data_IF_276473429042
#
_entry.id   IF_276473429042
#
_cell.length_a   1.000
_cell.length_b   1.000
_cell.length_c   1.000
_cell.angle_alpha   90.00
_cell.angle_beta   90.00
_cell.angle_gamma   90.00
#
_symmetry.space_group_name_H-M   'P 1'
#
loop_
_entity.id
_entity.type
_entity.pdbx_description
1 polymer ?
#
# COMPACT_ATOMS: atom_id res chain seq x y z
N UNK A 1 -8.05 18.43 -8.01
CA UNK A 1 -7.29 17.16 -7.93
C UNK A 1 -7.30 16.61 -7.16
N UNK A 2 -7.35 15.55 -6.85
CA UNK A 2 -7.57 14.68 -5.60
C UNK A 2 -5.96 14.51 -4.93
N UNK A 3 -6.08 15.17 -3.89
CA UNK A 3 -4.33 15.17 -3.41
C UNK A 3 -4.70 13.71 -2.79
N UNK A 4 -3.71 12.81 -3.30
CA UNK A 4 -3.94 11.57 -2.27
C UNK A 4 -1.79 11.50 -1.99
N UNK A 5 -2.13 10.87 -0.91
CA UNK A 5 -0.51 10.63 -0.27
C UNK A 5 -0.59 9.47 0.30
N UNK A 6 0.55 8.93 1.35
CA UNK A 6 0.38 7.78 1.25
C UNK A 6 1.42 7.65 2.93
N UNK A 7 1.51 7.07 3.64
CA UNK A 7 2.60 6.54 4.87
C UNK A 7 2.36 5.13 5.28
N UNK A 8 3.85 4.90 5.73
CA UNK A 8 4.53 4.13 5.45
C UNK A 8 4.01 3.82 8.01
N UNK A 9 3.95 2.74 7.92
CA UNK A 9 4.20 2.62 9.89
C UNK A 9 4.92 0.88 9.84
N UNK A 10 5.44 0.54 10.86
CA UNK A 10 5.56 -0.28 11.55
C UNK A 10 4.20 -1.03 11.80
N UNK A 11 3.96 -2.36 11.23
CA UNK A 11 2.48 -3.21 11.44
C UNK A 11 2.93 -3.39 12.95
N UNK A 12 1.25 -3.48 14.26
CA UNK A 12 1.29 -4.35 15.22
C UNK A 12 1.68 -5.48 14.75
N UNK A 13 1.66 -5.94 13.76
CA UNK A 13 1.60 -7.94 13.49
C UNK A 13 2.68 -8.46 13.23
N UNK A 14 4.12 -7.02 12.84
CA UNK A 14 5.39 -7.37 12.39
C UNK A 14 5.26 -7.25 10.72
N UNK A 15 6.42 -6.23 10.93
CA UNK A 15 7.03 -6.16 9.24
C UNK A 15 6.26 -4.41 9.63
N UNK A 16 6.34 -3.79 7.97
CA UNK A 16 5.63 -2.64 7.38
C UNK A 16 4.61 -2.62 6.62
N UNK A 17 3.35 -2.02 7.48
CA UNK A 17 2.11 -1.31 6.59
C UNK A 17 1.86 -0.49 6.34
N UNK A 18 0.93 -0.11 5.64
CA UNK A 18 0.92 1.48 5.16
C UNK A 18 -0.60 1.75 4.69
N UNK A 19 -0.58 3.40 4.88
CA UNK A 19 -2.57 4.11 4.85
C UNK A 19 -2.24 4.72 3.82
N UNK A 20 -3.37 4.75 3.06
CA UNK A 20 -3.65 5.85 1.58
C UNK A 20 -4.26 6.89 2.67
N UNK A 21 -4.27 8.48 1.90
CA UNK A 21 -4.77 9.38 2.26
C UNK A 21 -5.89 9.53 1.06
N UNK A 22 -6.72 10.36 1.08
CA UNK A 22 -7.61 11.36 0.33
C UNK A 22 -7.94 12.41 0.62
N UNK A 23 -7.42 13.54 0.12
CA UNK A 23 -7.46 14.83 1.27
C UNK A 23 -7.39 14.65 2.27
N UNK A 24 -6.46 13.93 2.81
CA UNK A 24 -5.84 13.84 4.54
C UNK A 24 -6.30 12.61 5.32
N UNK A 25 -7.63 12.33 4.57
CA UNK A 25 -8.45 11.36 5.47
C UNK A 25 -8.00 9.92 4.63
N UNK A 26 -8.04 9.05 5.52
CA UNK A 26 -7.43 7.85 5.49
C UNK A 26 -8.64 7.01 4.79
N UNK A 27 -8.29 6.46 3.74
CA UNK A 27 -9.39 5.62 3.20
C UNK A 27 -9.08 4.35 2.87
N UNK A 28 -7.14 3.97 2.82
CA UNK A 28 -7.07 2.47 3.15
C UNK A 28 -5.42 2.27 3.73
N UNK A 29 -6.40 1.87 4.52
CA UNK A 29 -5.39 1.13 6.07
C UNK A 29 -4.99 -0.47 6.08
N UNK A 30 -3.83 -0.77 5.46
CA UNK A 30 -3.68 -1.96 4.61
C UNK A 30 -2.18 -2.23 5.75
N UNK A 31 -2.46 -3.06 7.06
CA UNK A 31 -1.49 -3.84 8.03
C UNK A 31 -0.32 -4.48 7.29
N UNK A 32 -0.80 -5.44 6.18
CA UNK A 32 -0.37 -6.70 5.89
C UNK A 32 -0.15 -6.62 4.36
N UNK A 33 0.87 -7.74 3.78
CA UNK A 33 1.12 -7.63 2.57
C UNK A 33 -0.65 -7.97 1.31
N UNK A 34 -0.69 -6.99 0.94
CA UNK A 34 -2.01 -7.09 0.19
C UNK A 34 -1.99 -8.45 -1.15
N UNK A 35 -2.64 -9.24 -1.46
CA UNK A 35 -3.16 -10.75 -1.72
C UNK A 35 -2.16 -11.65 -1.41
N UNK A 36 -1.57 -11.72 -0.48
CA UNK A 36 -1.14 -12.68 -0.22
C UNK A 36 -1.56 -12.94 1.48
N UNK A 37 -1.92 -14.51 1.70
CA UNK A 37 -2.61 -14.77 3.27
C UNK A 37 -2.19 -14.75 3.88
N UNK A 38 -2.57 -14.33 5.07
CA UNK A 38 -1.71 -14.36 6.82
C UNK A 38 -1.51 -12.80 7.13
N UNK A 39 -0.80 -12.80 8.62
CA UNK A 39 -0.72 -11.37 9.17
C UNK A 39 0.25 -11.03 9.11
N UNK A 40 0.77 -11.14 8.13
CA UNK A 40 2.59 -10.62 7.96
C UNK A 40 2.60 -8.81 7.03
N UNK A 41 3.14 -7.86 7.74
CA UNK A 41 3.61 -6.93 6.62
C UNK A 41 4.80 -7.56 5.98
N UNK A 42 5.10 -5.79 5.18
CA UNK A 42 6.27 -5.79 4.59
C UNK A 42 7.51 -6.33 5.01
N UNK A 43 8.72 -6.76 4.76
CA UNK A 43 9.52 -7.15 5.17
C UNK A 43 10.63 -5.63 5.49
N UNK A 44 10.52 -4.79 4.82
CA UNK A 44 11.38 -3.37 4.32
C UNK A 44 9.96 -2.37 4.27
N UNK A 45 10.13 -0.90 5.23
CA UNK A 45 9.30 0.13 4.82
C UNK A 45 9.30 0.76 3.46
N UNK A 46 10.82 0.91 2.61
CA UNK A 46 10.44 0.65 1.18
C UNK A 46 9.73 -0.05 0.13
N UNK A 47 9.39 -1.25 0.64
CA UNK A 47 8.47 -1.91 0.13
C UNK A 47 7.05 -2.02 0.15
N UNK A 48 6.80 -1.36 1.31
CA UNK A 48 5.43 -0.81 2.01
C UNK A 48 4.94 0.59 1.19
N UNK A 49 6.33 1.31 0.79
CA UNK A 49 6.41 2.43 0.20
C UNK A 49 5.81 2.13 -1.28
N UNK A 50 6.89 1.43 -1.29
CA UNK A 50 6.13 1.29 -3.16
C UNK A 50 4.80 1.13 -3.78
N UNK A 51 4.57 -0.16 -2.92
CA UNK A 51 3.10 -0.88 -3.29
C UNK A 51 1.81 0.49 -2.92
N UNK A 52 2.24 1.25 -1.92
CA UNK A 52 1.09 2.77 -1.55
C UNK A 52 1.21 3.28 -2.35
N UNK A 53 2.39 3.90 -3.17
CA UNK A 53 2.27 4.80 -4.28
C UNK A 53 2.14 4.38 -5.47
N UNK A 54 2.00 2.98 -5.79
CA UNK A 54 1.38 2.20 -7.03
C UNK A 54 -0.20 2.20 -6.52
N UNK A 55 -0.89 1.86 -5.67
CA UNK A 55 -2.24 2.32 -5.29
C UNK A 55 -2.12 3.94 -5.17
N UNK A 56 -1.52 4.75 -4.77
CA UNK A 56 -1.84 6.45 -4.87
C UNK A 56 -2.02 6.47 -6.03
N UNK A 57 -1.04 6.52 -6.90
CA UNK A 57 -0.79 6.65 -8.43
C UNK A 57 -2.41 6.38 -9.40
N UNK A 58 -2.91 4.95 -8.87
CA UNK A 58 -4.05 4.45 -9.43
C UNK A 58 -5.36 5.59 -9.04
N UNK A 59 -5.75 5.69 -7.76
CA UNK A 59 -6.38 7.03 -7.34
C UNK A 59 -6.64 7.86 -8.18
N UNK A 60 -4.85 8.71 -7.59
CA UNK A 60 -5.01 10.14 -8.73
C UNK A 60 -5.53 9.70 -9.88
N UNK A 61 -5.41 9.04 -10.80
CA UNK A 61 -5.56 8.55 -12.46
C UNK A 61 -7.25 8.25 -12.41
N UNK A 62 -7.70 8.39 -11.24
CA UNK A 62 -9.29 8.03 -11.01
C UNK A 62 -9.61 6.15 -11.51
N UNK A 63 -8.39 5.55 -11.21
CA UNK A 63 -8.52 4.02 -11.60
C UNK A 63 -8.96 3.47 -10.20
N UNK A 64 -9.64 1.94 -10.15
CA UNK A 64 -10.28 1.46 -8.88
C UNK A 64 -8.16 1.40 -8.25
N UNK A 65 -8.49 1.06 -6.95
CA UNK A 65 -6.92 0.71 -6.28
C UNK A 65 -6.66 -1.16 -6.30
N UNK A 66 -7.53 -1.61 -6.85
CA UNK A 66 -7.06 -2.67 -7.14
C UNK A 66 -5.47 -3.43 -7.17
N UNK A 67 -5.40 -4.32 -6.23
CA UNK A 67 -3.71 -4.77 -6.47
C UNK A 67 -4.26 -6.11 -7.04
N UNK A 68 -3.32 -7.17 -7.51
CA UNK A 68 -3.25 -8.20 -8.24
C UNK A 68 -1.44 -8.82 -7.72
N UNK A 69 -1.54 -9.80 -7.16
CA UNK A 69 -0.54 -10.78 -6.78
C UNK A 69 0.90 -10.60 -8.04
N UNK A 70 0.49 -10.50 -9.08
CA UNK A 70 1.60 -9.83 -10.33
C UNK A 70 1.99 -8.50 -9.96
N UNK A 71 1.40 -7.26 -9.75
CA UNK A 71 1.47 -6.16 -9.54
C UNK A 71 2.74 -6.52 -8.51
N UNK A 72 3.01 -7.37 -7.14
CA UNK A 72 3.60 -7.47 -6.17
C UNK A 72 4.80 -7.76 -7.08
N UNK A 73 5.27 -8.55 -7.49
CA UNK A 73 6.20 -9.37 -8.45
C UNK A 73 6.50 -8.49 -9.45
N UNK A 74 6.29 -7.54 -10.15
CA UNK A 74 6.64 -6.95 -10.94
C UNK A 74 6.70 -5.38 -10.20
N UNK A 75 6.76 -5.35 -9.24
CA UNK A 75 7.33 -3.97 -8.34
C UNK A 75 8.07 -4.33 -7.53
N UNK A 76 8.24 -5.99 -7.19
CA UNK A 76 10.05 -6.78 -6.67
C UNK A 76 9.30 -6.38 -4.93
N UNK A 77 8.52 -6.26 -4.57
CA UNK A 77 7.53 -6.06 -3.55
C UNK A 77 7.17 -7.07 -2.08
N UNK A 78 8.06 -8.01 -3.35
CA UNK A 78 7.70 -9.87 -2.93
C UNK A 78 8.86 -10.49 -3.28
#
# INVERSE_FOLDING_TARGET
MLNVTYQTYQSPYGGYGYKILVNGRVVIDQPFIPCISGYRGFDTEQKAGIIADFIAEKLRNGKPPFVHPNDLVNLGVI
#
